data_IF_835268706344
#
_entry.id   IF_835268706344
#
_cell.length_a   1.000
_cell.length_b   1.000
_cell.length_c   1.000
_cell.angle_alpha   90.00
_cell.angle_beta   90.00
_cell.angle_gamma   90.00
#
_symmetry.space_group_name_H-M   'P 1'
#
loop_
_entity.id
_entity.type
_entity.pdbx_description
1 polymer ?
#
# COMPACT_ATOMS: atom_id res chain seq x y z
N UNK A 1 1.04 -4.03 -27.36
CA UNK A 1 -0.25 -4.49 -27.10
C UNK A 1 -0.42 -5.12 -28.56
N UNK A 2 -1.19 -5.91 -28.25
CA UNK A 2 -2.33 -7.13 -29.29
C UNK A 2 -3.36 -5.65 -30.06
N UNK A 3 -3.09 -5.79 -31.31
CA UNK A 3 -3.89 -4.99 -32.16
C UNK A 3 -5.31 -5.72 -32.35
N UNK A 4 -5.33 -6.32 -31.36
CA UNK A 4 -6.95 -7.06 -30.96
C UNK A 4 -8.19 -6.35 -30.64
N UNK A 5 -9.52 -5.79 -31.36
CA UNK A 5 -10.55 -5.46 -31.15
C UNK A 5 -10.82 -6.05 -29.74
N UNK A 6 -11.23 -7.64 -29.90
CA UNK A 6 -11.70 -7.87 -28.42
C UNK A 6 -10.67 -7.80 -26.82
N UNK A 7 -9.32 -7.56 -27.21
CA UNK A 7 -8.56 -7.22 -26.24
C UNK A 7 -9.29 -5.83 -25.52
N UNK A 8 -9.21 -4.97 -26.51
CA UNK A 8 -9.26 -3.55 -26.17
C UNK A 8 -10.77 -3.27 -25.60
N UNK A 9 -11.98 -3.90 -25.95
CA UNK A 9 -12.86 -4.11 -24.69
C UNK A 9 -12.87 -4.27 -24.14
N UNK A 10 -12.13 -5.95 -23.57
CA UNK A 10 -11.91 -6.31 -22.56
C UNK A 10 -11.36 -5.49 -21.49
N UNK A 11 -10.42 -4.73 -21.77
CA UNK A 11 -9.98 -3.77 -20.68
C UNK A 11 -10.88 -2.69 -20.46
N UNK A 12 -11.50 -2.06 -21.38
CA UNK A 12 -12.17 -1.02 -21.15
C UNK A 12 -13.46 -1.20 -20.40
N UNK A 13 -13.92 -2.65 -20.63
CA UNK A 13 -15.33 -3.12 -19.40
C UNK A 13 -14.30 -3.14 -18.10
N UNK A 14 -13.43 -3.94 -17.77
CA UNK A 14 -12.45 -3.75 -16.42
C UNK A 14 -12.69 -2.35 -16.13
N UNK A 15 -11.74 -1.44 -16.58
CA UNK A 15 -11.82 -0.35 -16.06
C UNK A 15 -12.92 0.43 -15.85
N UNK A 16 -13.65 0.22 -16.67
CA UNK A 16 -15.12 0.74 -16.29
C UNK A 16 -15.85 -0.03 -14.43
N UNK A 17 -15.92 -1.29 -14.83
CA UNK A 17 -15.89 -1.71 -13.65
C UNK A 17 -15.25 -1.47 -12.32
N UNK A 18 -13.97 -1.27 -12.55
CA UNK A 18 -13.65 -0.93 -11.66
C UNK A 18 -13.77 0.58 -10.81
N UNK A 19 -13.95 1.21 -11.57
CA UNK A 19 -13.97 2.62 -11.27
C UNK A 19 -15.68 2.52 -10.88
N UNK A 20 -16.73 1.57 -11.23
CA UNK A 20 -17.83 1.69 -10.29
C UNK A 20 -17.73 1.08 -8.94
N UNK A 21 -16.70 0.13 -8.74
CA UNK A 21 -16.48 -0.25 -7.47
C UNK A 21 -15.57 0.60 -6.93
N UNK A 22 -14.89 1.42 -7.06
CA UNK A 22 -14.94 2.63 -6.21
C UNK A 22 -15.03 3.47 -5.97
N UNK A 23 -16.25 3.75 -6.81
CA UNK A 23 -17.03 4.69 -6.32
C UNK A 23 -18.35 4.07 -5.86
N UNK A 24 -18.89 3.03 -5.43
CA UNK A 24 -19.40 1.97 -4.49
C UNK A 24 -19.17 1.86 -3.34
N UNK A 25 -17.41 1.45 -3.34
CA UNK A 25 -16.94 1.79 -1.89
C UNK A 25 -16.41 2.99 -1.35
N UNK A 26 -16.53 4.18 -2.14
CA UNK A 26 -16.05 5.33 -1.53
C UNK A 26 -17.99 5.86 -1.25
N UNK A 27 -18.78 5.49 -1.44
CA UNK A 27 -20.39 5.66 -1.14
C UNK A 27 -20.50 4.71 -0.15
N UNK A 28 -20.00 3.91 0.56
CA UNK A 28 -20.30 2.60 1.35
C UNK A 28 -21.09 1.73 1.27
N UNK A 29 -21.67 2.05 0.08
CA UNK A 29 -23.06 1.30 -0.05
C UNK A 29 -22.44 -0.45 -0.56
N UNK A 30 -23.11 -1.06 0.54
CA UNK A 30 -22.75 -2.30 0.56
C UNK A 30 -23.61 -3.48 -0.69
N UNK A 31 -24.47 -3.22 -0.99
CA UNK A 31 -24.98 -3.72 -2.48
C UNK A 31 -24.64 -3.59 -3.41
N UNK A 32 -24.32 -2.35 -3.56
CA UNK A 32 -23.57 -1.84 -5.08
C UNK A 32 -21.82 -2.54 -4.58
N UNK A 33 -21.27 -2.33 -3.76
CA UNK A 33 -19.92 -2.63 -3.59
C UNK A 33 -19.97 -4.61 -3.37
N UNK A 34 -20.82 -5.35 -3.36
CA UNK A 34 -20.91 -6.43 -3.80
C UNK A 34 -21.00 -6.43 -5.25
N UNK A 35 -22.27 -6.14 -6.15
CA UNK A 35 -22.52 -6.14 -7.17
C UNK A 35 -21.07 -5.66 -7.88
N UNK A 36 -20.72 -4.46 -7.48
CA UNK A 36 -19.40 -3.88 -8.47
C UNK A 36 -18.20 -5.10 -8.38
N UNK A 37 -18.22 -5.90 -7.30
CA UNK A 37 -17.17 -6.92 -6.38
C UNK A 37 -17.42 -7.77 -8.36
N UNK A 38 -18.38 -8.23 -8.21
CA UNK A 38 -18.96 -9.57 -8.74
C UNK A 38 -18.81 -9.41 -10.67
N UNK A 39 -18.60 -7.88 -10.76
CA UNK A 39 -18.59 -7.82 -11.78
C UNK A 39 -16.70 -7.73 -12.78
N UNK A 40 -16.13 -6.75 -11.51
CA UNK A 40 -14.72 -7.00 -11.77
C UNK A 40 -14.59 -7.85 -11.22
N UNK A 41 -14.39 -8.88 -10.96
CA UNK A 41 -14.30 -10.38 -11.04
C UNK A 41 -14.32 -10.89 -12.34
N UNK A 42 -15.65 -10.72 -12.66
CA UNK A 42 -15.64 -11.90 -14.26
C UNK A 42 -15.02 -10.98 -15.57
N UNK A 43 -14.86 -9.73 -15.82
CA UNK A 43 -13.66 -8.92 -16.29
C UNK A 43 -12.50 -9.25 -16.10
N UNK A 44 -12.02 -9.54 -14.64
CA UNK A 44 -10.28 -10.29 -14.85
C UNK A 44 -10.24 -11.64 -15.34
N UNK A 45 -11.28 -12.76 -15.04
CA UNK A 45 -11.60 -13.57 -15.45
C UNK A 45 -11.49 -13.89 -17.09
N UNK A 46 -12.29 -12.84 -17.74
CA UNK A 46 -12.11 -12.52 -19.08
C UNK A 46 -11.39 -12.33 -19.75
N UNK A 47 -10.45 -11.18 -19.16
CA UNK A 47 -8.95 -10.86 -19.32
C UNK A 47 -8.17 -12.04 -19.63
N UNK A 48 -8.05 -12.78 -18.46
CA UNK A 48 -7.20 -14.33 -18.39
C UNK A 48 -7.52 -15.37 -19.55
N UNK A 49 -9.19 -15.27 -20.22
CA UNK A 49 -9.45 -15.93 -20.76
C UNK A 49 -8.96 -15.80 -22.38
N UNK A 50 -9.07 -14.76 -22.24
CA UNK A 50 -8.49 -14.15 -24.06
C UNK A 50 -7.30 -13.72 -24.05
N UNK A 51 -6.06 -13.96 -23.04
CA UNK A 51 -5.14 -13.44 -23.22
C UNK A 51 -4.39 -15.04 -24.38
N UNK A 52 -3.53 -14.91 -25.37
CA UNK A 52 -2.76 -15.66 -25.74
C UNK A 52 -1.74 -16.08 -25.07
N UNK A 53 -1.06 -15.48 -24.60
CA UNK A 53 -0.04 -15.76 -23.62
C UNK A 53 -0.36 -16.60 -22.82
N UNK A 54 0.23 -17.41 -22.47
CA UNK A 54 0.09 -17.97 -21.35
C UNK A 54 0.38 -17.76 -19.86
N UNK A 55 1.47 -17.22 -20.00
CA UNK A 55 2.17 -15.88 -18.74
C UNK A 55 1.63 -15.25 -18.43
N UNK A 56 0.92 -14.37 -19.39
CA UNK A 56 0.26 -13.38 -18.74
C UNK A 56 -1.35 -13.55 -18.68
N UNK A 57 -2.24 -14.96 -18.74
CA UNK A 57 -3.35 -15.53 -19.09
C UNK A 57 -2.81 -16.28 -17.25
N UNK A 58 -1.88 -16.71 -16.90
CA UNK A 58 -1.89 -17.32 -15.42
C UNK A 58 -1.46 -15.92 -14.86
N UNK A 59 -1.26 -14.85 -15.27
CA UNK A 59 -1.12 -13.64 -14.30
C UNK A 59 -2.59 -12.91 -14.15
N UNK A 60 -3.77 -13.06 -14.76
CA UNK A 60 -4.53 -12.67 -14.80
C UNK A 60 -5.71 -13.56 -14.03
N UNK A 61 -5.50 -14.54 -14.32
CA UNK A 61 -6.24 -15.72 -13.70
C UNK A 61 -5.49 -15.41 -11.76
N UNK A 62 -4.17 -15.20 -11.62
CA UNK A 62 -3.81 -15.22 -10.07
C UNK A 62 -4.50 -14.02 -9.37
N UNK A 63 -4.61 -12.48 -10.54
CA UNK A 63 -5.09 -11.60 -9.84
C UNK A 63 -7.04 -12.27 -9.81
N UNK A 64 -7.47 -12.62 -10.62
CA UNK A 64 -8.80 -12.86 -9.97
C UNK A 64 -9.03 -13.53 -9.26
N UNK A 65 -8.01 -14.39 -8.62
CA UNK A 65 -8.15 -15.21 -7.52
C UNK A 65 -7.82 -14.61 -6.45
N UNK A 66 -6.87 -13.65 -6.09
CA UNK A 66 -6.85 -12.76 -5.33
C UNK A 66 -7.63 -11.29 -5.03
N UNK A 67 -8.49 -11.03 -6.15
CA UNK A 67 -9.52 -9.83 -5.77
C UNK A 67 -10.35 -10.92 -5.35
N UNK A 68 -10.82 -12.06 -5.74
CA UNK A 68 -12.02 -12.45 -4.87
C UNK A 68 -12.18 -13.23 -3.27
N UNK A 69 -10.34 -13.61 -2.64
CA UNK A 69 -10.40 -13.50 -1.71
C UNK A 69 -10.10 -12.64 -0.65
N UNK A 70 -9.68 -11.17 -1.12
CA UNK A 70 -9.76 -9.82 -0.75
C UNK A 70 -11.31 -9.70 -0.11
N UNK A 71 -10.83 -9.01 0.55
CA UNK A 71 -11.90 -7.76 1.59
C UNK A 71 -12.40 -6.30 0.63
N UNK A 72 -13.82 -6.07 1.03
CA UNK A 72 -13.99 -4.70 0.03
C UNK A 72 -12.67 -4.00 0.14
N UNK A 73 -11.94 -3.26 1.53
CA UNK A 73 -11.08 -2.69 1.51
C UNK A 73 -9.50 -3.18 0.83
N UNK A 74 -9.48 -3.93 1.12
CA UNK A 74 -8.45 -4.54 -0.19
C UNK A 74 -8.86 -4.98 -1.20
N UNK A 75 -9.88 -5.19 -1.94
CA UNK A 75 -9.97 -4.91 -3.19
C UNK A 75 -10.11 -3.62 -4.00
N UNK A 76 -10.14 -2.98 -3.55
CA UNK A 76 -10.16 -1.21 -4.03
C UNK A 76 -8.33 -1.00 -3.80
N UNK A 77 -7.54 -1.40 -2.94
CA UNK A 77 -6.41 -1.15 -2.86
C UNK A 77 -5.78 -2.10 -4.27
N UNK A 78 -5.94 -3.12 -3.75
CA UNK A 78 -5.67 -3.98 -5.26
C UNK A 78 -5.95 -3.62 -6.85
N UNK A 79 -7.40 -3.17 -6.89
CA UNK A 79 -7.55 -2.73 -8.11
C UNK A 79 -6.72 -1.56 -8.67
N UNK A 80 -6.41 -0.56 -7.65
CA UNK A 80 -5.74 0.49 -7.93
C UNK A 80 -4.24 0.60 -8.29
N UNK A 81 -3.86 -0.77 -7.74
CA UNK A 81 -2.27 -1.25 -8.25
C UNK A 81 -2.32 -2.04 -9.38
N UNK A 82 -3.70 -2.51 -9.71
CA UNK A 82 -3.37 -3.54 -11.12
C UNK A 82 -3.87 -2.56 -12.39
N UNK A 83 -4.56 -1.55 -11.64
CA UNK A 83 -4.45 -0.03 -12.82
C UNK A 83 -3.01 0.38 -13.14
N UNK A 84 -3.31 1.13 -11.97
CA UNK A 84 -1.34 1.52 -12.36
C UNK A 84 -0.51 0.47 -12.92
N UNK A 85 -0.40 -0.30 -12.45
CA UNK A 85 0.64 -1.65 -13.18
C UNK A 85 0.70 -1.92 -14.62
N UNK A 86 -0.79 -1.68 -14.95
CA UNK A 86 -0.89 -1.90 -16.53
C UNK A 86 -0.90 -0.61 -17.03
N UNK A 87 -0.77 0.51 -16.98
CA UNK A 87 -0.78 2.06 -17.17
C UNK A 87 -2.62 1.92 -17.56
N UNK A 88 -3.55 1.44 -17.49
CA UNK A 88 -4.86 1.89 -17.39
C UNK A 88 -5.32 2.97 -16.47
N UNK A 89 -4.63 3.47 -15.28
CA UNK A 89 -5.34 4.51 -15.02
C UNK A 89 -5.20 5.82 -16.05
N UNK A 90 -6.69 5.82 -16.34
CA UNK A 90 -6.75 7.15 -17.34
C UNK A 90 -6.25 8.30 -17.48
N UNK A 91 -5.38 8.69 -16.26
CA UNK A 91 -4.85 9.75 -15.95
C UNK A 91 -3.72 9.72 -17.15
N UNK A 92 -3.65 10.55 -18.49
CA UNK A 92 -2.48 10.93 -18.79
C UNK A 92 -1.77 11.91 -18.34
N UNK A 93 -0.92 11.09 -17.19
CA UNK A 93 0.37 11.74 -16.07
C UNK A 93 1.48 12.53 -17.83
N UNK A 94 1.39 13.78 -17.82
CA UNK A 94 1.54 14.66 -19.13
C UNK A 94 3.01 15.78 -17.48
N UNK A 95 3.56 14.66 -16.63
CA UNK A 95 4.61 15.05 -15.94
C UNK A 95 5.82 15.22 -16.56
N UNK A 96 6.65 16.23 -16.77
CA UNK A 96 8.13 16.51 -17.07
C UNK A 96 8.86 15.14 -16.24
N UNK A 97 9.54 14.75 -16.99
CA UNK A 97 10.55 13.65 -16.93
C UNK A 97 11.85 14.15 -16.40
N UNK A 98 11.57 14.68 -14.80
CA UNK A 98 13.13 14.60 -14.39
C UNK A 98 14.05 13.65 -14.58
N UNK A 99 14.87 13.51 -14.87
CA UNK A 99 15.80 12.30 -15.09
C UNK A 99 15.91 11.58 -14.24
N UNK A 100 14.94 10.52 -14.78
CA UNK A 100 15.14 9.14 -13.58
C UNK A 100 16.28 8.25 -14.23
N UNK A 101 16.91 8.42 -12.75
CA UNK A 101 18.04 6.94 -12.48
C UNK A 101 17.05 5.61 -13.15
N UNK A 102 17.93 5.28 -13.36
CA UNK A 102 17.17 3.89 -13.57
C UNK A 102 16.79 2.93 -12.13
N UNK A 103 15.80 2.56 -12.52
CA UNK A 103 15.73 1.59 -11.14
C UNK A 103 16.79 -0.08 -11.24
N UNK A 104 17.18 -0.07 -9.93
CA UNK A 104 18.46 -0.87 -9.78
C UNK A 104 18.06 -2.18 -10.47
N UNK A 105 18.10 -2.96 -11.39
CA UNK A 105 18.15 -4.56 -11.37
C UNK A 105 17.97 -4.62 -10.37
N UNK A 106 16.30 -5.82 -9.94
CA UNK A 106 15.97 -6.73 -8.87
C UNK A 106 17.00 -8.44 -9.42
N UNK A 107 17.42 -8.52 -8.88
CA UNK A 107 17.83 -9.79 -8.73
C UNK A 107 16.62 -11.08 -8.02
N UNK A 108 16.61 -11.87 -8.67
CA UNK A 108 15.44 -12.91 -7.76
C UNK A 108 15.47 -13.74 -6.89
N UNK A 109 16.86 -13.47 -6.26
CA UNK A 109 17.04 -14.02 -4.68
C UNK A 109 16.95 -12.96 -3.95
N UNK A 110 17.06 -11.41 -4.53
CA UNK A 110 16.62 -10.05 -3.24
C UNK A 110 15.64 -10.47 -3.02
N UNK A 111 13.85 -10.94 -4.14
CA UNK A 111 12.74 -11.01 -3.95
C UNK A 111 12.68 -12.16 -2.86
N UNK A 112 12.92 -12.96 -2.91
CA UNK A 112 12.39 -14.13 -1.64
C UNK A 112 12.92 -13.64 -0.40
N UNK A 113 14.08 -12.99 -0.25
CA UNK A 113 14.32 -12.47 1.01
C UNK A 113 14.17 -11.75 1.44
N UNK A 114 13.57 -10.64 0.88
CA UNK A 114 12.08 -9.45 1.22
C UNK A 114 10.98 -9.93 1.31
N UNK A 115 10.46 -10.99 0.49
CA UNK A 115 9.03 -11.48 0.81
C UNK A 115 8.88 -11.71 2.01
N UNK A 116 10.27 -12.76 2.53
CA UNK A 116 10.01 -13.35 4.04
C UNK A 116 10.19 -12.21 4.79
N UNK A 117 11.16 -11.56 4.73
CA UNK A 117 11.12 -9.93 5.29
C UNK A 117 9.84 -9.78 5.72
N UNK A 118 9.18 -8.81 4.64
CA UNK A 118 7.50 -8.94 4.37
C UNK A 118 6.49 -9.97 5.63
N UNK A 119 7.14 -11.12 5.67
CA UNK A 119 5.99 -11.83 6.34
C UNK A 119 6.33 -11.78 7.54
N UNK A 120 7.76 -11.98 7.91
CA UNK A 120 8.23 -11.44 9.35
C UNK A 120 7.64 -10.23 9.92
N UNK A 121 7.75 -9.29 9.33
CA UNK A 121 6.97 -7.53 9.68
C UNK A 121 5.44 -7.98 10.05
N UNK A 122 4.83 -8.81 8.82
CA UNK A 122 3.45 -8.84 9.11
C UNK A 122 2.95 -9.36 10.26
N UNK A 123 3.70 -11.10 10.52
CA UNK A 123 3.69 -11.72 12.09
C UNK A 123 3.89 -10.82 13.15
N UNK A 124 5.27 -9.76 13.50
CA UNK A 124 5.73 -9.19 14.06
C UNK A 124 4.32 -8.01 14.92
N UNK A 125 3.76 -7.37 13.33
CA UNK A 125 2.57 -6.40 13.66
C UNK A 125 1.46 -7.30 14.63
N UNK A 126 1.04 -8.23 14.00
CA UNK A 126 -0.02 -9.35 14.40
C UNK A 126 0.25 -9.08 15.93
N UNK A 127 1.40 -9.92 16.17
CA UNK A 127 1.54 -10.10 17.63
C UNK A 127 1.36 -8.88 18.68
N UNK A 128 1.46 -7.85 18.14
CA UNK A 128 1.65 -6.62 18.76
C UNK A 128 0.38 -6.41 19.06
N UNK A 129 -0.40 -5.98 17.75
CA UNK A 129 -1.85 -5.92 17.87
C UNK A 129 -2.95 -6.73 18.83
N UNK A 130 -2.19 -8.23 18.71
CA UNK A 130 -2.79 -8.98 19.75
C UNK A 130 -2.74 -8.49 20.90
N UNK A 131 -1.44 -8.18 21.75
CA UNK A 131 -1.11 -8.07 22.48
C UNK A 131 -1.61 -6.85 22.96
N UNK A 132 -1.83 -5.58 22.26
CA UNK A 132 -2.50 -4.09 22.70
C UNK A 132 -3.90 -4.54 23.14
N UNK A 133 -4.59 -5.73 22.68
CA UNK A 133 -5.41 -5.88 22.84
C UNK A 133 -6.09 -6.93 23.93
N UNK A 134 -5.00 -7.26 24.61
CA UNK A 134 -5.47 -7.65 25.65
C UNK A 134 -6.29 -7.14 27.06
N UNK A 135 -6.67 -7.89 27.81
CA UNK A 135 -7.88 -7.04 28.73
C UNK A 135 -6.65 -6.49 29.77
N UNK A 136 -5.27 -6.84 30.12
CA UNK A 136 -4.38 -6.56 30.45
C UNK A 136 -2.96 -6.28 30.50
N UNK A 137 -2.56 -5.45 29.36
CA UNK A 137 -1.28 -6.23 28.66
C UNK A 137 -0.36 -5.84 29.11
N UNK A 138 0.82 -6.56 29.46
CA UNK A 138 2.13 -6.28 30.26
C UNK A 138 2.75 -5.03 29.60
N UNK A 139 3.49 -4.22 30.41
CA UNK A 139 3.66 -2.98 29.51
C UNK A 139 5.21 -2.99 28.71
N UNK A 140 5.61 -3.95 29.78
CA UNK A 140 7.23 -4.61 29.26
C UNK A 140 6.99 -5.28 27.97
N UNK A 141 6.00 -6.21 28.15
CA UNK A 141 5.63 -7.19 26.89
C UNK A 141 5.73 -6.28 25.57
N UNK A 142 4.38 -5.48 25.81
CA UNK A 142 4.29 -4.37 24.39
C UNK A 142 5.36 -3.66 24.15
N UNK A 143 5.97 -3.35 25.26
CA UNK A 143 7.57 -2.58 24.74
C UNK A 143 8.50 -3.85 24.14
N UNK A 144 8.42 -4.49 24.46
CA UNK A 144 9.34 -5.70 23.55
C UNK A 144 9.02 -6.05 22.26
N UNK A 145 7.89 -5.89 22.30
CA UNK A 145 6.74 -5.81 20.91
C UNK A 145 7.32 -5.14 20.00
N UNK A 146 7.04 -3.88 20.52
CA UNK A 146 7.16 -2.85 19.43
C UNK A 146 8.76 -3.06 19.09
N UNK A 147 9.79 -3.25 19.81
CA UNK A 147 10.97 -3.09 19.74
C UNK A 147 11.12 -4.17 18.10
N UNK A 148 10.45 -5.51 18.24
CA UNK A 148 10.03 -6.48 17.06
C UNK A 148 10.03 -5.97 15.82
N UNK A 149 8.56 -4.92 15.71
CA UNK A 149 8.09 -4.11 15.10
C UNK A 149 9.30 -3.24 13.88
N UNK A 150 9.98 -2.56 15.24
CA UNK A 150 11.08 -1.57 14.43
C UNK A 150 12.09 -2.16 13.94
N UNK A 151 12.25 -3.40 14.53
CA UNK A 151 13.81 -4.21 14.14
C UNK A 151 13.21 -5.00 12.69
N UNK A 152 12.21 -5.45 12.62
CA UNK A 152 11.62 -5.88 11.27
C UNK A 152 11.37 -5.23 10.19
N UNK A 153 11.07 -3.78 10.19
CA UNK A 153 11.16 -2.99 9.42
C UNK A 153 12.07 -2.33 9.04
N UNK A 154 13.41 -1.93 10.03
CA UNK A 154 14.92 -1.47 9.69
C UNK A 154 15.10 -3.07 8.76
N UNK A 155 15.04 -4.22 8.99
CA UNK A 155 15.60 -5.52 8.39
C UNK A 155 15.28 -5.21 7.37
N UNK A 156 13.98 -4.62 7.01
CA UNK A 156 13.48 -4.54 5.34
C UNK A 156 13.49 -4.17 4.99
N UNK A 157 14.07 -2.74 5.59
CA UNK A 157 15.03 -1.58 4.64
C UNK A 157 16.14 -1.75 4.47
N UNK A 158 16.74 -2.78 5.08
CA UNK A 158 18.06 -3.41 4.60
C UNK A 158 18.16 -4.01 3.73
N UNK A 159 17.50 -4.65 3.70
CA UNK A 159 17.38 -5.91 1.96
C UNK A 159 16.83 -5.35 1.52
N UNK A 160 16.30 -4.18 0.71
CA UNK A 160 15.63 -3.85 -0.26
C UNK A 160 16.37 -3.10 -1.58
N UNK A 161 16.71 -3.18 -2.71
CA UNK A 161 17.98 -3.03 -3.23
C UNK A 161 17.53 -0.93 -3.94
N UNK A 162 16.64 -0.50 -3.77
CA UNK A 162 16.40 0.56 -4.41
C UNK A 162 16.47 1.32 -2.79
N UNK A 163 17.31 2.25 -2.78
CA UNK A 163 18.05 3.34 -1.95
C UNK A 163 16.59 4.42 -1.52
N UNK A 164 15.92 4.15 -1.97
CA UNK A 164 14.61 5.65 -2.25
C UNK A 164 13.41 4.69 -1.54
N UNK A 165 13.40 3.37 -1.25
CA UNK A 165 12.62 2.68 -0.55
C UNK A 165 13.36 1.94 0.65
N UNK A 166 14.68 1.88 0.81
CA UNK A 166 15.66 1.46 2.26
C UNK A 166 14.95 2.89 3.43
N UNK A 167 15.11 4.14 2.01
CA UNK A 167 14.52 5.76 2.97
C UNK A 167 13.69 5.41 3.99
N UNK A 168 12.14 5.23 2.97
CA UNK A 168 11.39 5.37 3.33
C UNK A 168 10.81 4.55 4.52
N UNK A 169 11.11 3.14 4.46
CA UNK A 169 11.31 2.23 5.48
C UNK A 169 11.95 2.79 6.96
N UNK A 170 13.10 2.91 6.52
CA UNK A 170 13.78 3.85 7.70
C UNK A 170 13.33 4.69 8.23
N UNK A 171 12.60 5.75 7.77
CA UNK A 171 11.91 6.81 7.89
C UNK A 171 10.50 6.51 8.99
N UNK A 172 9.87 5.26 8.59
CA UNK A 172 8.56 4.95 8.81
C UNK A 172 9.17 3.71 10.17
N UNK A 173 10.14 3.39 10.09
CA UNK A 173 10.54 2.87 11.42
C UNK A 173 11.19 3.65 12.60
N UNK A 174 11.42 4.94 11.99
CA UNK A 174 11.63 5.92 12.77
C UNK A 174 10.47 6.60 13.61
N UNK A 175 9.62 6.64 12.60
CA UNK A 175 8.33 7.13 13.19
C UNK A 175 7.20 6.65 13.57
N UNK A 176 7.47 4.93 13.97
CA UNK A 176 6.63 3.98 14.44
C UNK A 176 7.36 3.99 15.99
N UNK A 177 8.54 4.51 16.12
CA UNK A 177 9.71 3.82 17.51
C UNK A 177 9.24 5.52 18.27
N UNK A 178 8.64 6.25 17.69
CA UNK A 178 9.05 7.56 18.65
C UNK A 178 7.45 8.03 18.55
N UNK A 179 6.55 7.33 18.14
CA UNK A 179 5.03 7.73 17.96
C UNK A 179 4.72 7.38 19.23
N UNK A 180 2.95 8.22 19.44
CA UNK A 180 2.83 7.90 20.99
C UNK A 180 1.97 7.09 21.03
N UNK A 181 1.18 6.21 21.76
CA UNK A 181 0.62 4.79 22.10
C UNK A 181 -0.23 4.82 21.24
N UNK A 182 -1.56 6.01 20.84
CA UNK A 182 -2.32 6.15 20.27
C UNK A 182 -1.92 6.08 18.74
N UNK A 183 -1.44 7.26 18.52
CA UNK A 183 -0.85 7.46 16.63
C UNK A 183 0.04 5.68 16.81
N UNK A 184 1.01 4.85 17.22
CA UNK A 184 1.07 4.12 16.88
C UNK A 184 0.27 2.84 15.95
N UNK A 185 -0.72 3.01 16.60
CA UNK A 185 -1.86 2.19 15.94
C UNK A 185 -2.34 2.74 14.66
N UNK A 186 -2.45 3.86 14.91
CA UNK A 186 -2.35 4.48 13.01
C UNK A 186 -1.50 4.29 12.06
N UNK A 187 -0.47 4.21 12.51
CA UNK A 187 0.75 3.65 11.64
C UNK A 187 0.69 2.35 11.65
N UNK A 188 0.70 1.15 12.58
CA UNK A 188 0.41 0.08 12.15
C UNK A 188 -0.67 -0.20 11.52
N UNK A 189 -1.79 0.34 11.54
CA UNK A 189 -2.91 -0.28 10.58
C UNK A 189 -2.60 0.66 9.25
N UNK A 190 -1.96 1.35 8.95
CA UNK A 190 -1.31 2.10 7.41
C UNK A 190 -0.49 0.95 6.79
N UNK A 191 0.89 0.36 7.97
CA UNK A 191 1.86 -0.18 7.66
C UNK A 191 1.13 -1.48 7.44
N UNK A 192 0.27 -2.46 8.10
CA UNK A 192 -0.29 -3.57 7.75
C UNK A 192 -0.94 -3.82 6.40
N UNK A 193 -1.46 -2.71 6.35
CA UNK A 193 -2.82 -2.55 4.85
C UNK A 193 -1.38 -2.64 3.93
N UNK A 194 -0.21 -2.01 3.73
CA UNK A 194 0.85 -1.52 3.23
C UNK A 194 1.38 -2.79 2.74
N UNK A 195 1.83 -3.60 3.76
CA UNK A 195 2.64 -4.93 3.90
C UNK A 195 1.72 -5.92 3.55
N UNK A 196 0.20 -6.18 3.93
CA UNK A 196 -0.27 -7.23 3.02
C UNK A 196 -0.63 -7.18 1.32
N UNK A 197 -0.71 -5.73 1.05
CA UNK A 197 -0.72 -5.49 -0.57
C UNK A 197 0.77 -6.05 -0.77
N UNK A 198 1.80 -5.88 -0.82
CA UNK A 198 3.47 -5.94 -0.90
C UNK A 198 3.05 -7.65 -0.54
N UNK A 199 2.69 -8.25 -0.27
CA UNK A 199 2.71 -9.50 -0.12
C UNK A 199 2.10 -10.29 -0.85
N UNK A 200 0.98 -9.46 -1.81
CA UNK A 200 -0.03 -9.90 -2.33
C UNK A 200 0.59 -9.68 -4.10
N UNK A 201 1.68 -9.04 -4.34
CA UNK A 201 2.12 -8.36 -5.40
C UNK A 201 3.62 -9.27 -5.67
N UNK A 202 3.60 -10.11 -6.28
CA UNK A 202 5.07 -10.42 -7.01
C UNK A 202 5.87 -8.72 -7.71
N UNK A 203 7.13 -8.91 -7.06
CA UNK A 203 7.87 -7.68 -7.47
C UNK A 203 8.61 -7.94 -8.73
N UNK A 204 8.91 -9.16 -9.27
CA UNK A 204 8.78 -9.91 -10.89
C UNK A 204 7.57 -9.20 -11.30
N UNK A 205 6.81 -8.89 -11.10
CA UNK A 205 5.64 -8.18 -11.98
C UNK A 205 5.45 -7.02 -12.39
N UNK A 206 6.76 -5.65 -11.72
CA UNK A 206 6.90 -4.93 -11.64
C UNK A 206 8.81 -4.48 -12.83
N UNK A 207 8.81 -5.40 -13.41
CA UNK A 207 9.91 -5.10 -14.38
C UNK A 207 9.74 -4.41 -15.42
N UNK A 208 9.00 -3.82 -15.60
CA UNK A 208 8.50 -2.13 -16.74
C UNK A 208 8.11 -1.18 -15.98
N UNK A 209 7.35 -1.27 -14.84
CA UNK A 209 6.59 -0.49 -14.10
C UNK A 209 6.73 -0.42 -12.51
N UNK A 210 8.37 0.41 -12.11
CA UNK A 210 8.60 0.63 -10.65
C UNK A 210 8.52 1.96 -10.31
N UNK A 211 7.43 2.64 -10.73
CA UNK A 211 6.45 3.63 -10.66
C UNK A 211 5.77 3.50 -9.20
N UNK A 212 4.64 2.09 -8.80
CA UNK A 212 3.58 1.77 -8.26
C UNK A 212 4.63 1.72 -6.38
N UNK A 213 5.26 0.99 -6.58
CA UNK A 213 5.77 0.78 -4.87
C UNK A 213 5.76 2.02 -4.46
N UNK A 214 6.89 2.96 -5.31
CA UNK A 214 7.02 4.30 -5.01
C UNK A 214 5.90 4.94 -4.21
N UNK A 215 4.42 4.79 -5.19
CA UNK A 215 3.21 5.69 -4.94
C UNK A 215 2.88 4.98 -4.14
N UNK A 216 2.67 3.56 -3.77
CA UNK A 216 1.73 2.73 -2.41
C UNK A 216 2.23 2.91 -1.29
N UNK A 217 3.87 3.75 -1.23
CA UNK A 217 4.31 3.49 0.14
C UNK A 217 4.56 5.34 0.00
N UNK A 218 4.39 5.81 -0.57
CA UNK A 218 3.91 8.06 -0.57
C UNK A 218 2.42 7.64 -0.86
N UNK A 219 1.49 7.45 -1.12
CA UNK A 219 -0.31 7.43 -0.47
C UNK A 219 -0.45 7.05 0.49
N UNK A 220 -0.05 5.85 1.22
CA UNK A 220 -0.10 5.80 2.83
C UNK A 220 1.14 7.22 3.46
N UNK A 221 2.02 7.56 2.98
CA UNK A 221 2.76 8.88 3.76
C UNK A 221 2.03 9.94 3.88
N UNK A 222 1.21 10.02 2.74
CA UNK A 222 0.88 11.51 2.54
C UNK A 222 -0.49 11.60 3.59
N UNK A 223 -0.68 10.77 4.60
CA UNK A 223 -1.10 10.75 6.17
C UNK A 223 -0.88 11.58 7.11
N UNK A 224 0.82 11.24 7.13
CA UNK A 224 1.68 11.53 7.81
C UNK A 224 2.13 13.11 7.88
N UNK A 225 2.01 13.42 6.74
CA UNK A 225 2.84 15.03 6.18
C UNK A 225 1.12 15.68 6.78
N UNK A 226 0.64 15.54 6.91
CA UNK A 226 -0.69 16.56 7.31
C UNK A 226 -0.90 16.80 8.87
N UNK A 227 -0.44 16.10 9.78
CA UNK A 227 -0.24 15.94 10.92
C UNK A 227 0.89 17.08 11.21
N UNK A 228 2.29 16.63 10.85
CA UNK A 228 3.67 17.60 11.18
C UNK A 228 2.82 19.10 11.36
N UNK A 229 2.30 19.43 10.05
CA UNK A 229 1.80 20.78 10.09
C UNK A 229 0.42 21.45 11.49
N UNK A 230 0.11 19.98 12.01
CA UNK A 230 -0.58 20.17 13.50
C UNK A 230 0.11 20.97 14.92
N UNK A 231 1.06 20.01 14.73
CA UNK A 231 2.38 20.34 15.82
C UNK A 231 3.10 21.66 15.93
N UNK A 232 3.10 22.35 14.59
CA UNK A 232 3.87 23.51 14.46
C UNK A 232 3.08 24.93 14.48
N UNK A 233 1.64 24.55 14.53
CA UNK A 233 1.01 25.80 14.58
C UNK A 233 0.28 26.53 16.40
N UNK A 234 1.05 25.27 17.32
CA UNK A 234 0.40 25.38 18.89
C UNK A 234 1.02 25.96 19.82
N UNK A 235 2.34 26.65 18.98
CA UNK A 235 3.20 27.74 20.25
C UNK A 235 3.85 28.88 19.59
N UNK A 236 2.78 30.03 19.17
CA UNK A 236 3.02 31.89 19.03
C UNK A 236 2.50 32.40 19.92
N UNK A 237 2.34 33.14 20.65
CA UNK A 237 1.62 34.37 20.81
C UNK A 237 0.39 34.15 21.51
N UNK A 238 0.31 34.56 22.90
CA UNK A 238 0.82 36.08 23.27
C UNK A 238 0.52 35.74 25.13
N UNK A 239 1.87 35.92 26.03
CA UNK A 239 2.38 36.51 26.95
C UNK A 239 2.59 37.82 27.10
N UNK A 240 1.16 38.87 26.68
CA UNK A 240 2.20 40.02 27.44
C UNK A 240 0.92 40.78 27.89
N UNK A 241 1.54 40.99 28.97
CA UNK A 241 2.13 41.99 30.16
C UNK A 241 0.34 42.57 30.61
N UNK A 242 -0.30 42.68 31.68
CA UNK A 242 -1.19 43.76 32.27
C UNK A 242 -0.12 44.23 33.19
N UNK A 243 0.12 45.35 32.97
CA UNK A 243 1.32 46.37 33.63
C UNK A 243 0.44 46.58 34.71
N UNK A 244 0.90 47.31 35.91
CA UNK A 244 0.17 48.01 37.11
C UNK A 244 0.39 49.48 36.78
N UNK A 245 -0.73 50.43 37.50
CA UNK A 245 -0.63 51.63 37.20
C UNK A 245 -2.31 51.49 39.08
N UNK A 246 -2.05 51.24 40.54
CA UNK A 246 -1.91 52.50 40.77
C UNK A 246 -3.58 53.06 41.05
#
# INVERSE_FOLDING_TARGET
MTKDPTWREAIQSFQAEARSFNAASAAEDPVRIMIAGELTLASLRKLANIQPDQALKQRWTERGDTFARASGEQRKVFLNAVLSAEGLSGESSGGDAAAEEEPPAYERHDEAAWQEALRDLQAKLDAYDELKRSPNPDASSIHEAEECVVAAMRRLAEIHPDPKVKKQWTERAHAFANADDDHKLDVLKDIGKGVAILLATPFMLAGGVVFAAGAIVYGVGQIVVGLGNLLTFGQVGKLTGKSRKR
#
